data_IF_134562109433
#
_entry.id   IF_134562109433
#
_cell.length_a   1.000
_cell.length_b   1.000
_cell.length_c   1.000
_cell.angle_alpha   90.00
_cell.angle_beta   90.00
_cell.angle_gamma   90.00
#
_symmetry.space_group_name_H-M   'P 1'
#
loop_
_entity.id
_entity.type
_entity.pdbx_description
1 polymer ?
#
# COMPACT_ATOMS: atom_id res chain seq x y z
N UNK A 1 39.75 -9.22 -0.24
CA UNK A 1 39.24 -7.83 0.04
C UNK A 1 38.08 -8.96 0.80
N UNK A 2 38.32 -7.74 2.26
CA UNK A 2 37.32 -8.35 3.62
C UNK A 2 35.64 -8.16 3.19
N UNK A 3 35.07 -8.73 2.78
CA UNK A 3 33.48 -9.23 2.69
C UNK A 3 32.89 -8.36 3.86
N UNK A 4 33.30 -8.76 4.91
CA UNK A 4 32.68 -7.92 6.34
C UNK A 4 32.87 -6.57 6.25
N UNK A 5 33.18 -5.73 6.03
CA UNK A 5 33.58 -4.06 5.34
C UNK A 5 32.38 -3.66 4.77
N UNK A 6 31.80 -4.05 3.89
CA UNK A 6 30.91 -3.36 3.02
C UNK A 6 29.34 -2.73 3.67
N UNK A 7 29.23 -1.86 3.52
CA UNK A 7 27.74 -1.19 4.06
C UNK A 7 26.51 -1.65 3.91
N UNK A 8 26.55 -2.55 2.63
CA UNK A 8 25.37 -2.98 2.72
C UNK A 8 25.07 -4.79 3.16
N UNK A 9 26.33 -4.70 3.86
CA UNK A 9 26.19 -6.16 4.49
C UNK A 9 25.55 -6.52 6.12
N UNK A 10 25.67 -5.05 6.76
CA UNK A 10 25.22 -4.63 7.87
C UNK A 10 23.97 -3.66 7.85
N UNK A 11 23.26 -3.63 6.87
CA UNK A 11 21.90 -3.17 6.26
C UNK A 11 20.97 -4.30 6.47
N UNK A 12 20.60 -3.71 7.65
CA UNK A 12 18.55 -5.06 7.50
C UNK A 12 17.87 -4.35 6.68
N UNK A 13 17.79 -5.47 5.08
CA UNK A 13 17.21 -5.03 4.20
C UNK A 13 15.11 -5.16 4.67
N UNK A 14 15.29 -5.87 5.71
CA UNK A 14 13.90 -5.76 6.50
C UNK A 14 13.12 -4.16 6.57
N UNK A 15 14.72 -3.39 6.64
CA UNK A 15 13.54 -2.02 6.70
C UNK A 15 13.90 -1.09 5.25
N UNK A 16 14.13 -1.83 4.34
CA UNK A 16 13.61 -1.47 3.18
C UNK A 16 12.18 -0.89 3.23
N UNK A 17 11.85 0.27 2.83
CA UNK A 17 10.50 0.73 2.54
C UNK A 17 9.51 0.57 1.35
N UNK A 18 9.77 -0.37 0.60
CA UNK A 18 8.50 -0.59 -0.54
C UNK A 18 6.93 -1.36 0.20
N UNK A 19 6.58 -0.42 0.88
CA UNK A 19 5.04 -0.91 1.70
C UNK A 19 4.04 0.17 0.82
N UNK A 20 1.88 -0.25 1.00
CA UNK A 20 1.41 0.81 0.32
C UNK A 20 1.98 1.95 0.66
N UNK A 21 2.43 2.22 2.45
CA UNK A 21 2.45 4.02 2.88
C UNK A 21 3.81 3.99 2.02
N UNK A 22 4.67 3.89 1.40
CA UNK A 22 5.83 4.52 0.68
C UNK A 22 5.82 5.10 -0.58
N UNK A 23 4.68 4.21 -1.18
CA UNK A 23 4.31 4.64 -2.70
C UNK A 23 4.01 6.12 -3.15
N UNK A 24 3.78 6.45 -2.40
CA UNK A 24 3.55 8.14 -2.49
C UNK A 24 4.43 8.86 -2.64
N UNK A 25 5.59 8.52 -1.72
CA UNK A 25 6.88 9.28 -2.01
C UNK A 25 7.58 8.82 -3.09
N UNK A 26 7.32 7.91 -3.73
CA UNK A 26 7.91 7.52 -5.51
C UNK A 26 7.51 8.26 -6.69
N UNK A 27 5.75 8.37 -5.99
CA UNK A 27 5.12 9.09 -7.46
C UNK A 27 4.96 10.91 -7.39
N UNK A 28 4.94 11.53 -5.94
CA UNK A 28 5.28 12.36 -5.70
C UNK A 28 6.09 13.43 -7.14
N UNK A 29 7.71 13.13 -6.63
CA UNK A 29 8.83 13.43 -7.69
C UNK A 29 8.32 13.45 -8.89
N UNK A 30 7.35 12.20 -9.70
CA UNK A 30 7.23 11.85 -10.41
C UNK A 30 5.97 12.67 -11.23
N UNK A 31 5.11 12.64 -10.85
CA UNK A 31 4.27 13.67 -10.60
C UNK A 31 4.60 15.46 -11.25
N UNK A 32 5.54 15.60 -10.20
CA UNK A 32 6.01 17.10 -10.21
C UNK A 32 6.64 17.56 -11.31
N UNK A 33 7.30 16.69 -11.70
CA UNK A 33 8.21 16.71 -13.43
C UNK A 33 7.61 16.47 -14.48
N UNK A 34 6.58 15.50 -14.61
CA UNK A 34 5.88 15.41 -15.29
C UNK A 34 4.83 16.05 -15.76
N UNK A 35 4.98 16.76 -17.58
CA UNK A 35 4.10 17.38 -17.79
C UNK A 35 2.66 17.25 -18.22
N UNK A 36 2.24 15.59 -18.25
CA UNK A 36 1.90 15.17 -18.64
C UNK A 36 0.85 14.77 -18.31
N UNK A 37 -1.11 15.75 -18.80
CA UNK A 37 -1.83 15.96 -17.82
C UNK A 37 -2.84 14.30 -17.35
N UNK A 38 -2.54 13.52 -18.49
CA UNK A 38 -3.35 12.48 -18.58
C UNK A 38 -2.08 11.42 -17.55
N UNK A 39 -1.08 11.45 -17.06
CA UNK A 39 -0.47 10.77 -16.56
C UNK A 39 -0.21 11.50 -14.89
N UNK A 40 -0.51 12.48 -14.99
CA UNK A 40 -0.77 13.08 -14.20
C UNK A 40 -2.09 13.03 -13.03
N UNK A 41 -3.30 12.77 -13.88
CA UNK A 41 -4.39 12.43 -13.53
C UNK A 41 -4.27 11.27 -12.81
N UNK A 42 -3.60 10.05 -13.72
CA UNK A 42 -3.57 8.76 -13.23
C UNK A 42 -2.69 8.22 -11.71
N UNK A 43 -1.29 8.94 -11.63
CA UNK A 43 -0.91 9.56 -10.86
C UNK A 43 -1.61 9.87 -9.93
N UNK A 44 -2.10 10.91 -9.50
CA UNK A 44 -2.86 11.68 -8.48
C UNK A 44 -4.06 10.86 -7.78
N UNK A 45 -4.60 9.93 -8.67
CA UNK A 45 -6.14 8.55 -8.53
C UNK A 45 -5.19 7.97 -7.60
N UNK A 46 -4.31 7.46 -8.31
CA UNK A 46 -3.23 6.14 -7.54
C UNK A 46 -2.68 6.55 -5.82
N UNK A 47 -2.03 7.75 -6.02
CA UNK A 47 -1.37 8.33 -4.75
C UNK A 47 -2.49 8.65 -3.69
N UNK A 48 -3.84 9.14 -4.36
CA UNK A 48 -4.98 9.32 -3.24
C UNK A 48 -5.49 8.16 -3.21
N UNK A 49 -5.60 7.18 -3.99
CA UNK A 49 -6.14 5.83 -3.60
C UNK A 49 -5.26 4.73 -2.41
N UNK A 50 -3.92 5.03 -2.62
CA UNK A 50 -3.11 4.38 -1.97
C UNK A 50 -2.12 5.31 -0.58
N UNK A 51 -2.58 6.24 -0.54
CA UNK A 51 -2.42 6.96 0.74
C UNK A 51 -3.14 6.85 1.91
N UNK A 52 -4.80 6.77 1.08
CA UNK A 52 -6.03 6.79 2.08
C UNK A 52 -5.69 5.11 2.04
N UNK A 53 -5.99 4.51 1.81
CA UNK A 53 -5.97 2.60 2.34
C UNK A 53 -4.08 3.11 3.09
N UNK A 54 -3.25 3.40 2.93
CA UNK A 54 -2.07 2.40 3.64
C UNK A 54 -2.03 3.50 4.99
N UNK A 55 -2.64 4.47 4.62
CA UNK A 55 -2.92 5.24 6.04
C UNK A 55 -3.52 4.36 6.96
N UNK A 56 -5.31 4.31 6.50
CA UNK A 56 -5.75 3.54 7.14
C UNK A 56 -5.80 2.14 7.54
N UNK A 57 -4.90 1.45 6.77
CA UNK A 57 -5.23 0.16 6.85
C UNK A 57 -4.22 -0.28 8.08
N UNK A 58 -2.83 0.63 8.35
CA UNK A 58 -2.62 0.30 10.01
C UNK A 58 -2.90 0.92 11.13
N UNK A 59 -3.74 2.09 11.09
CA UNK A 59 -4.45 2.54 12.04
C UNK A 59 -5.89 1.40 12.66
N UNK A 60 -6.63 1.06 11.38
CA UNK A 60 -7.38 0.07 11.59
C UNK A 60 -7.44 -1.20 11.45
N UNK A 61 -6.77 -1.94 10.52
CA UNK A 61 -6.67 -3.60 10.59
C UNK A 61 -5.34 -3.91 11.06
N UNK A 62 -4.41 -3.40 10.96
CA UNK A 62 -2.99 -4.09 11.67
C UNK A 62 -2.33 -3.03 12.65
N UNK A 63 -2.76 -2.37 13.66
CA UNK A 63 -2.32 -1.68 14.07
C UNK A 63 -1.07 -2.58 15.41
N UNK A 64 -0.80 -4.08 15.27
CA UNK A 64 0.22 -4.24 16.16
C UNK A 64 1.57 -4.69 15.65
N UNK A 65 1.01 -4.34 14.08
CA UNK A 65 3.05 -4.88 13.33
C UNK A 65 3.63 -3.27 13.01
N UNK A 66 2.98 -1.74 13.36
CA UNK A 66 3.23 -1.01 13.99
C UNK A 66 3.50 -0.78 14.97
N UNK A 67 3.13 -0.56 15.98
CA UNK A 67 3.86 -0.49 17.50
C UNK A 67 4.48 -1.09 18.06
N UNK A 68 5.58 -0.88 18.21
CA UNK A 68 6.67 -1.51 18.77
C UNK A 68 7.26 -1.16 20.09
N UNK A 69 7.98 -1.29 20.46
CA UNK A 69 8.10 -1.41 22.00
C UNK A 69 9.09 0.26 22.53
N UNK A 70 8.80 1.25 21.15
CA UNK A 70 9.37 2.65 21.28
C UNK A 70 8.24 3.34 20.97
N UNK A 71 8.14 4.38 21.59
CA UNK A 71 7.34 5.54 21.85
C UNK A 71 7.78 6.30 20.91
N UNK A 72 9.29 6.56 20.48
CA UNK A 72 9.43 7.17 19.38
C UNK A 72 8.67 6.72 18.01
N UNK A 73 9.28 4.89 17.25
CA UNK A 73 8.74 4.50 16.74
C UNK A 73 7.41 4.65 16.06
N UNK A 74 6.39 4.55 17.36
CA UNK A 74 4.81 4.39 17.31
C UNK A 74 4.51 5.76 17.11
N UNK A 75 5.54 6.93 17.69
CA UNK A 75 4.33 7.97 17.41
C UNK A 75 4.91 8.67 16.08
N UNK A 76 5.61 8.22 15.47
CA UNK A 76 6.59 8.47 13.58
C UNK A 76 5.64 7.71 12.99
N UNK A 77 5.36 6.30 13.46
CA UNK A 77 4.84 5.68 12.33
C UNK A 77 2.74 6.66 12.59
N UNK A 78 2.34 6.42 13.57
CA UNK A 78 0.98 6.99 13.53
C UNK A 78 1.19 8.33 12.84
N UNK A 79 2.02 9.46 13.08
CA UNK A 79 1.86 10.69 12.19
C UNK A 79 1.94 10.55 11.02
N UNK A 80 2.53 9.48 10.58
CA UNK A 80 3.28 9.04 8.97
C UNK A 80 1.97 8.52 8.25
N UNK A 81 1.38 7.55 8.79
CA UNK A 81 -0.22 7.05 8.33
C UNK A 81 -1.32 8.04 8.30
N UNK A 82 -1.16 8.90 9.88
CA UNK A 82 -2.16 9.88 9.92
C UNK A 82 -2.36 10.83 8.50
N UNK A 83 -1.00 11.03 8.18
CA UNK A 83 -0.63 12.22 7.62
C UNK A 83 -1.44 11.76 5.86
N UNK A 84 -0.59 10.61 5.96
CA UNK A 84 -1.60 9.64 4.37
C UNK A 84 -2.57 9.75 4.23
N UNK A 85 -3.29 9.02 5.30
CA UNK A 85 -4.22 9.39 5.59
C UNK A 85 -5.24 10.65 4.85
N UNK A 86 -4.75 11.56 5.41
CA UNK A 86 -5.31 13.19 5.22
C UNK A 86 -5.13 13.43 3.99
N UNK A 87 -4.08 13.29 3.38
CA UNK A 87 -3.62 13.30 1.96
C UNK A 87 -4.65 12.72 0.86
N UNK A 88 -5.08 11.69 1.28
CA UNK A 88 -5.68 10.83 0.68
C UNK A 88 -7.38 11.62 0.85
N UNK A 89 -7.76 12.16 1.89
CA UNK A 89 -9.38 12.64 2.27
C UNK A 89 -8.89 13.66 1.49
N UNK A 90 -8.19 14.87 1.85
CA UNK A 90 -7.38 15.97 0.88
C UNK A 90 -8.06 16.38 -0.58
N UNK A 91 -7.19 14.78 -1.32
CA UNK A 91 -7.68 14.99 -2.79
C UNK A 91 -8.48 14.60 -3.15
N UNK A 92 -9.36 13.75 -2.44
CA UNK A 92 -10.94 13.34 -2.83
C UNK A 92 -11.64 14.55 -2.59
N UNK A 93 -11.92 15.24 -1.48
CA UNK A 93 -12.35 16.21 -0.91
C UNK A 93 -12.26 17.42 -1.99
N UNK A 94 -11.27 17.74 -2.40
CA UNK A 94 -11.14 19.06 -3.64
C UNK A 94 -10.95 18.64 -4.86
N UNK A 95 -11.63 17.38 -5.14
CA UNK A 95 -11.93 17.03 -6.08
C UNK A 95 -10.60 16.71 -7.32
N UNK A 96 -9.52 16.54 -6.61
CA UNK A 96 -8.57 16.42 -7.27
C UNK A 96 -8.47 14.94 -8.07
N UNK A 97 -8.68 13.70 -6.87
CA UNK A 97 -9.47 12.34 -7.09
C UNK A 97 -10.37 12.33 -7.57
N UNK A 98 -11.11 11.99 -8.35
CA UNK A 98 -12.57 11.94 -8.79
C UNK A 98 -12.64 10.03 -9.10
N UNK A 99 -14.11 9.79 -8.42
CA UNK A 99 -14.51 8.76 -8.82
C UNK A 99 -15.17 8.68 -10.15
N UNK A 100 -14.82 8.90 -11.49
CA UNK A 100 -15.63 8.89 -12.72
C UNK A 100 -16.07 7.86 -13.71
N UNK A 101 -17.05 7.45 -13.23
CA UNK A 101 -17.54 6.55 -14.25
C UNK A 101 -16.57 5.09 -14.97
N UNK A 102 -16.02 4.82 -14.12
CA UNK A 102 -14.99 3.72 -14.12
C UNK A 102 -13.60 3.83 -14.40
N UNK A 103 -13.34 5.40 -14.75
CA UNK A 103 -11.70 5.25 -15.32
C UNK A 103 -11.17 5.29 -14.31
N UNK A 104 -11.25 5.78 -12.83
CA UNK A 104 -10.74 6.06 -11.80
C UNK A 104 -10.42 4.39 -11.42
N UNK A 105 -11.14 3.77 -11.80
CA UNK A 105 -10.74 1.90 -10.98
C UNK A 105 -9.86 1.76 -12.28
N UNK A 106 -9.87 1.97 -13.39
CA UNK A 106 -8.78 1.49 -14.37
C UNK A 106 -7.22 2.03 -14.44
N UNK A 107 -7.46 3.24 -13.90
CA UNK A 107 -6.21 3.51 -13.50
C UNK A 107 -5.91 3.09 -12.15
N UNK A 108 -6.24 3.18 -11.32
CA UNK A 108 -6.03 2.52 -9.93
C UNK A 108 -5.09 1.25 -10.49
N UNK A 109 -6.09 0.23 -11.10
CA UNK A 109 -6.15 -1.12 -11.01
C UNK A 109 -4.42 -1.20 -11.95
N UNK A 110 -4.29 -0.69 -12.81
CA UNK A 110 -3.59 -0.50 -13.77
C UNK A 110 -2.15 -0.14 -13.04
N UNK A 111 -2.21 0.84 -12.62
CA UNK A 111 -0.91 1.25 -11.51
C UNK A 111 -0.54 0.30 -10.80
N UNK A 112 -1.52 -0.16 -9.92
CA UNK A 112 -1.67 -1.42 -8.96
C UNK A 112 -0.93 -2.63 -9.94
N UNK A 113 -1.23 -2.94 -10.69
CA UNK A 113 -0.76 -4.18 -11.62
C UNK A 113 0.32 -4.21 -11.81
N UNK A 114 0.88 -2.85 -12.21
CA UNK A 114 2.13 -2.29 -12.77
C UNK A 114 3.18 -2.51 -11.07
N UNK A 115 2.77 -2.12 -10.16
CA UNK A 115 3.62 -1.78 -8.81
C UNK A 115 3.58 -3.57 -8.36
N UNK A 116 2.55 -4.40 -8.49
CA UNK A 116 2.55 -5.35 -8.27
C UNK A 116 3.52 -6.25 -9.21
N UNK A 117 3.61 -6.41 -10.24
CA UNK A 117 4.31 -7.32 -11.44
C UNK A 117 6.00 -6.68 -10.73
N UNK A 118 6.30 -5.80 -10.77
CA UNK A 118 7.24 -5.11 -10.04
C UNK A 118 8.09 -5.40 -8.79
N UNK A 119 7.45 -5.08 -8.17
CA UNK A 119 7.60 -5.81 -6.57
C UNK A 119 7.88 -7.39 -6.60
N UNK A 120 6.97 -8.21 -7.16
CA UNK A 120 6.90 -9.70 -7.43
C UNK A 120 8.23 -10.19 -7.87
N UNK A 121 8.80 -9.25 -9.27
CA UNK A 121 9.95 -9.71 -10.09
C UNK A 121 11.26 -9.27 -9.04
N UNK A 122 10.98 -7.78 -8.55
CA UNK A 122 12.31 -7.63 -7.55
C UNK A 122 11.86 -8.40 -6.37
N UNK A 123 11.28 -8.99 -5.86
CA UNK A 123 11.11 -10.46 -4.73
C UNK A 123 12.02 -11.34 -5.33
N UNK A 124 11.92 -11.70 -6.62
CA UNK A 124 12.77 -12.96 -7.07
C UNK A 124 13.72 -13.04 -7.60
N UNK A 125 14.15 -11.63 -8.01
CA UNK A 125 15.63 -11.40 -7.78
C UNK A 125 16.19 -10.88 -6.88
N UNK A 126 15.85 -10.45 -5.73
CA UNK A 126 16.75 -10.74 -4.52
C UNK A 126 16.45 -12.53 -3.54
N UNK A 127 15.46 -13.33 -3.92
CA UNK A 127 15.95 -14.79 -3.59
C UNK A 127 16.58 -14.83 -4.39
N UNK A 128 16.89 -14.97 -5.27
CA UNK A 128 17.91 -16.15 -6.29
C UNK A 128 19.12 -15.15 -6.02
N UNK A 129 19.62 -13.89 -5.86
CA UNK A 129 21.07 -13.25 -5.36
C UNK A 129 21.01 -13.65 -3.80
N UNK A 130 20.01 -13.78 -2.85
CA UNK A 130 20.54 -14.13 -1.60
C UNK A 130 20.74 -16.08 -1.10
N UNK A 131 19.91 -16.32 -2.21
CA UNK A 131 20.42 -18.17 -1.92
C UNK A 131 21.53 -18.54 -2.17
N UNK A 132 22.86 -17.82 -2.39
CA UNK A 132 23.83 -18.25 -2.86
C UNK A 132 24.84 -18.69 -0.95
N UNK A 133 23.77 -17.51 -0.08
CA UNK A 133 24.50 -17.87 1.44
C UNK A 133 23.29 -18.33 2.34
N UNK A 134 22.80 -18.66 2.27
CA UNK A 134 21.37 -19.87 3.04
C UNK A 134 21.52 -19.61 4.67
N UNK A 135 22.75 -19.36 5.05
CA UNK A 135 22.33 -19.32 6.48
C UNK A 135 22.42 -18.32 7.49
N UNK A 136 22.30 -17.21 6.28
CA UNK A 136 22.18 -15.64 7.02
C UNK A 136 20.81 -14.80 6.59
N UNK A 137 19.72 -16.20 5.45
CA UNK A 137 18.69 -15.84 5.20
C UNK A 137 17.42 -15.08 5.93
N UNK A 138 17.14 -15.87 7.52
CA UNK A 138 15.97 -15.34 7.79
C UNK A 138 15.47 -13.89 8.21
N UNK A 139 16.25 -13.26 8.91
CA UNK A 139 16.32 -11.89 9.24
C UNK A 139 16.30 -10.84 8.19
N UNK A 140 17.19 -10.69 7.36
CA UNK A 140 17.99 -9.51 6.51
C UNK A 140 16.95 -10.04 4.91
N UNK A 141 16.13 -10.35 4.32
CA UNK A 141 15.93 -10.22 3.42
C UNK A 141 15.04 -9.20 3.02
N UNK A 142 15.03 -8.76 2.21
CA UNK A 142 13.81 -7.81 1.63
C UNK A 142 12.49 -8.25 1.04
N UNK A 143 11.27 -8.18 1.87
CA UNK A 143 10.66 -8.77 1.38
C UNK A 143 9.30 -7.41 1.02
N UNK A 144 9.61 -6.98 -0.32
CA UNK A 144 8.99 -5.81 -0.70
C UNK A 144 7.09 -6.35 -0.88
N UNK A 145 6.11 -5.29 0.17
CA UNK A 145 4.83 -5.46 0.21
C UNK A 145 4.75 -6.41 1.00
N UNK A 146 5.69 -7.07 1.78
CA UNK A 146 5.30 -8.93 2.40
C UNK A 146 4.40 -9.73 1.60
N UNK A 147 4.83 -9.74 0.25
CA UNK A 147 4.45 -10.80 -0.83
C UNK A 147 4.96 -11.89 -1.29
N UNK A 148 6.30 -11.95 -1.44
CA UNK A 148 7.22 -13.19 -1.53
C UNK A 148 6.39 -14.42 -1.43
N UNK A 149 6.73 -15.01 -2.93
CA UNK A 149 5.82 -16.27 -2.68
C UNK A 149 7.05 -17.82 -1.81
N UNK A 150 8.15 -17.02 -1.31
CA UNK A 150 8.82 -17.75 -0.85
C UNK A 150 9.18 -17.60 0.50
N UNK A 151 8.36 -16.86 0.98
CA UNK A 151 8.19 -16.28 2.70
C UNK A 151 6.59 -16.49 3.43
N UNK A 152 6.46 -17.03 4.69
CA UNK A 152 5.72 -16.65 4.93
C UNK A 152 5.32 -15.81 5.87
N UNK A 153 3.61 -14.95 5.67
CA UNK A 153 4.02 -13.41 5.90
C UNK A 153 2.30 -13.89 6.57
N UNK A 154 1.57 -12.49 7.35
CA UNK A 154 0.32 -12.68 7.69
C UNK A 154 -1.00 -13.29 6.94
N UNK A 155 -0.94 -12.98 5.73
CA UNK A 155 -2.18 -13.74 4.98
C UNK A 155 -1.80 -14.87 4.86
N UNK A 156 -0.26 -15.18 4.37
CA UNK A 156 -0.39 -16.85 4.71
C UNK A 156 -0.94 -17.20 5.99
N UNK A 157 -0.39 -17.44 7.05
CA UNK A 157 -1.14 -17.56 8.17
C UNK A 157 -2.36 -17.38 8.41
N UNK A 158 -3.33 -16.43 7.90
CA UNK A 158 -4.43 -16.01 7.98
C UNK A 158 -5.04 -17.52 7.21
N UNK A 159 -4.35 -17.36 5.66
CA UNK A 159 -5.22 -18.28 4.59
C UNK A 159 -5.35 -19.64 5.29
N UNK A 160 -3.93 -20.21 6.03
CA UNK A 160 -3.75 -21.46 6.52
C UNK A 160 -4.91 -21.88 7.42
N UNK A 161 -4.86 -20.91 8.87
CA UNK A 161 -6.55 -20.91 9.91
C UNK A 161 -7.57 -21.11 9.06
N UNK A 162 -7.78 -20.27 7.87
CA UNK A 162 -9.19 -20.14 7.34
C UNK A 162 -9.45 -21.63 6.87
N UNK A 163 -8.52 -21.94 5.85
CA UNK A 163 -8.91 -23.15 5.14
C UNK A 163 -8.42 -24.29 5.54
N UNK A 164 -8.12 -24.24 7.05
CA UNK A 164 -6.96 -25.43 7.18
C UNK A 164 -6.26 -25.91 6.45
N UNK A 165 -5.53 -25.65 5.70
CA UNK A 165 -4.37 -26.18 4.81
C UNK A 165 -2.99 -25.35 5.14
N UNK A 166 -2.28 -26.36 4.96
CA UNK A 166 -0.98 -25.94 4.83
C UNK A 166 0.32 -26.06 3.15
N UNK A 167 0.38 -24.92 3.57
CA UNK A 167 0.76 -23.96 2.06
C UNK A 167 2.80 -24.88 1.83
N UNK A 168 2.88 -25.09 3.05
CA UNK A 168 4.70 -25.95 2.94
C UNK A 168 5.67 -25.34 2.25
N UNK A 169 5.91 -24.14 2.24
CA UNK A 169 6.92 -23.13 2.07
C UNK A 169 6.55 -22.76 0.41
N UNK A 170 5.61 -22.98 -0.27
CA UNK A 170 5.25 -22.58 -1.94
C UNK A 170 3.80 -21.75 -1.63
N UNK A 171 3.96 -20.27 -1.42
CA UNK A 171 3.22 -19.45 -0.97
C UNK A 171 2.72 -18.46 -2.53
N UNK A 172 2.50 -19.19 -3.70
CA UNK A 172 2.09 -18.62 -4.96
C UNK A 172 0.52 -18.02 -5.10
N UNK A 173 -0.28 -19.03 -4.74
CA UNK A 173 -1.76 -18.66 -4.38
C UNK A 173 -1.74 -17.39 -4.07
N UNK A 174 -1.36 -17.41 -2.18
CA UNK A 174 -1.61 -16.28 -1.77
C UNK A 174 -0.97 -14.77 -2.04
N UNK A 175 0.56 -14.90 -2.97
CA UNK A 175 0.76 -14.03 -3.91
C UNK A 175 0.20 -13.91 -5.14
N UNK A 176 -0.54 -14.61 -6.02
CA UNK A 176 -1.47 -13.92 -6.71
C UNK A 176 -2.91 -13.51 -6.35
N UNK A 177 -3.42 -13.53 -5.01
CA UNK A 177 -4.32 -13.37 -4.32
C UNK A 177 -4.15 -11.98 -4.03
N UNK A 178 -3.17 -11.71 -3.05
CA UNK A 178 -2.86 -10.95 -2.37
C UNK A 178 -2.87 -9.10 -3.38
N UNK A 179 -3.05 -9.00 -4.33
CA UNK A 179 -3.36 -7.58 -5.29
C UNK A 179 -4.87 -7.80 -5.68
N UNK A 180 -5.44 -8.71 -5.33
CA UNK A 180 -7.03 -8.56 -5.58
C UNK A 180 -7.69 -8.06 -4.29
N UNK A 181 -7.23 -8.89 -3.10
CA UNK A 181 -7.60 -8.41 -1.61
C UNK A 181 -7.34 -6.88 -1.18
N UNK A 182 -6.36 -6.49 -1.33
CA UNK A 182 -6.08 -5.45 -0.86
C UNK A 182 -6.18 -4.30 -2.43
N UNK A 183 -6.40 -4.42 -3.38
CA UNK A 183 -7.93 -4.01 -4.48
C UNK A 183 -8.68 -3.54 -3.84
N UNK A 184 -9.40 -4.74 -3.80
CA UNK A 184 -11.00 -4.54 -3.51
C UNK A 184 -11.41 -3.89 -2.23
N UNK A 185 -10.29 -4.24 -0.65
CA UNK A 185 -10.07 -3.55 0.53
C UNK A 185 -10.05 -2.05 0.29
N UNK A 186 -9.04 -1.39 -0.67
CA UNK A 186 -8.91 -0.36 -1.01
C UNK A 186 -9.83 0.57 -1.89
N UNK A 187 -10.82 -0.35 -2.77
CA UNK A 187 -11.96 0.45 -3.34
C UNK A 187 -12.72 0.70 -2.12
N UNK A 188 -13.11 0.05 -1.25
CA UNK A 188 -14.84 -0.41 -0.28
C UNK A 188 -13.98 0.83 0.75
N UNK A 189 -13.08 0.94 1.08
CA UNK A 189 -12.34 2.15 1.71
C UNK A 189 -12.63 3.61 1.18
N UNK A 190 -12.11 3.42 0.17
CA UNK A 190 -12.21 4.56 -0.82
C UNK A 190 -13.92 4.77 -0.93
N UNK A 191 -14.50 4.00 -1.42
CA UNK A 191 -16.17 4.34 -1.84
C UNK A 191 -16.56 4.91 -0.51
N UNK A 192 -16.26 4.30 1.03
CA UNK A 192 -16.63 4.44 1.90
C UNK A 192 -16.63 6.34 1.98
N UNK A 193 -15.07 6.78 1.78
CA UNK A 193 -15.17 8.01 2.05
C UNK A 193 -15.77 9.02 1.37
N UNK A 194 -16.12 8.30 -0.04
CA UNK A 194 -16.98 8.85 -1.45
C UNK A 194 -18.40 9.36 -0.50
N UNK A 195 -18.97 8.51 -0.20
CA UNK A 195 -20.27 8.09 0.52
C UNK A 195 -20.32 9.38 1.53
N UNK A 196 -19.55 9.95 2.32
CA UNK A 196 -19.54 10.49 3.57
C UNK A 196 -19.17 11.71 2.67
N UNK A 197 -18.62 11.96 1.42
CA UNK A 197 -18.35 13.40 1.28
C UNK A 197 -19.55 13.77 0.48
N UNK A 198 -20.47 13.01 0.17
CA UNK A 198 -21.80 12.71 -0.62
C UNK A 198 -22.93 13.28 -0.18
N UNK A 199 -22.92 12.10 1.23
CA UNK A 199 -23.96 12.56 2.62
C UNK A 199 -23.73 14.23 2.77
N UNK A 200 -22.56 14.82 3.15
CA UNK A 200 -22.39 16.46 3.72
C UNK A 200 -23.06 17.17 2.92
N UNK A 201 -22.82 16.83 1.65
CA UNK A 201 -23.31 17.60 0.86
C UNK A 201 -24.71 18.03 -0.21
N UNK A 202 -25.52 17.03 1.26
CA UNK A 202 -27.29 17.15 1.30
C UNK A 202 -27.68 18.01 1.70
N UNK A 203 -27.50 18.78 3.12
CA UNK A 203 -28.18 20.08 4.08
C UNK A 203 -28.88 21.08 3.27
N UNK A 204 -28.23 21.46 2.31
CA UNK A 204 -28.29 22.76 1.68
C UNK A 204 -29.89 23.16 0.99
N UNK A 205 -29.81 21.64 0.05
CA UNK A 205 -30.75 22.00 -0.72
C UNK A 205 -32.47 21.74 -0.02
N UNK A 206 -32.92 21.19 0.88
CA UNK A 206 -33.44 21.46 1.60
C UNK A 206 -34.75 22.24 2.04
N UNK A 207 -33.64 23.59 2.38
CA UNK A 207 -34.22 24.43 3.04
C UNK A 207 -34.68 25.60 2.38
N UNK A 208 -34.96 25.68 1.38
CA UNK A 208 -35.30 26.46 0.06
C UNK A 208 -36.56 26.64 -0.88
N UNK A 209 -37.07 25.58 -0.54
CA UNK A 209 -38.62 25.08 -1.13
C UNK A 209 -40.07 25.13 -0.31
N UNK A 210 -39.53 25.72 1.00
CA UNK A 210 -41.04 26.27 2.01
C UNK A 210 -41.29 27.51 1.98
N UNK A 211 -40.78 28.47 0.87
CA UNK A 211 -41.31 29.85 0.39
C UNK A 211 -41.25 29.96 -0.67
N UNK A 212 -42.42 29.61 -1.75
CA UNK A 212 -43.23 30.16 -2.96
C UNK A 212 -45.05 29.75 -2.70
#
# INVERSE_FOLDING_TARGET
MDKDNVWYSKYKWSYFPLFFCSIPYFLFPIYLINQNKNLNKILIDFVSFTSLYGGISIMIFIPNEVLNKSIFFDCHSMIHHGILMLIGIVLIFNNYSKFDKGNYIIHNLFMFLIMFSVVVILNEIFYQTAHKDLNKLQENYPNLLAISHHLNNHLTLLFEKIFSVKLNGNYWVITLLYPVINFVLALAVYSLIIIIKVSNKIPENKNKMSFQ
#
